data_IF_421854735961
#
_entry.id   IF_421854735961
#
_cell.length_a   1.000
_cell.length_b   1.000
_cell.length_c   1.000
_cell.angle_alpha   90.00
_cell.angle_beta   90.00
_cell.angle_gamma   90.00
#
_symmetry.space_group_name_H-M   'P 1'
#
loop_
_entity.id
_entity.type
_entity.pdbx_description
1 polymer ?
#
# COMPACT_ATOMS: atom_id res chain seq x y z
N UNK A 1 -35.27 -7.16 14.95
CA UNK A 1 -34.40 -7.81 14.84
C UNK A 1 -33.26 -8.01 13.76
N UNK A 2 -33.65 -6.96 12.74
CA UNK A 2 -32.79 -6.60 11.69
C UNK A 2 -31.95 -5.22 10.95
N UNK A 3 -31.43 -4.71 12.22
CA UNK A 3 -30.27 -3.87 12.02
C UNK A 3 -28.83 -4.87 12.05
N UNK A 4 -28.32 -5.79 12.22
CA UNK A 4 -27.27 -6.39 12.60
C UNK A 4 -27.30 -6.88 11.16
N UNK A 5 -28.00 -7.63 10.52
CA UNK A 5 -28.12 -8.06 8.68
C UNK A 5 -27.83 -6.99 8.12
N UNK A 6 -28.24 -5.62 7.76
CA UNK A 6 -27.96 -4.78 7.03
C UNK A 6 -26.73 -4.15 6.93
N UNK A 7 -25.90 -4.12 8.92
CA UNK A 7 -25.14 -3.75 8.73
C UNK A 7 -23.74 -4.83 8.09
N UNK A 8 -23.78 -5.95 8.89
CA UNK A 8 -22.67 -6.71 7.81
C UNK A 8 -23.11 -7.36 6.32
N UNK A 9 -24.03 -6.51 5.97
CA UNK A 9 -24.12 -6.57 4.10
C UNK A 9 -23.74 -5.38 3.54
N UNK A 10 -23.46 -4.26 4.25
CA UNK A 10 -23.40 -2.96 3.61
C UNK A 10 -21.98 -2.78 4.47
N UNK A 11 -21.22 -3.56 5.43
CA UNK A 11 -19.61 -3.78 5.69
C UNK A 11 -18.80 -4.85 4.45
N UNK A 12 -19.55 -5.69 4.16
CA UNK A 12 -19.40 -7.02 2.65
C UNK A 12 -19.02 -5.73 1.20
N UNK A 13 -20.06 -5.14 1.25
CA UNK A 13 -20.45 -4.30 -0.03
C UNK A 13 -18.89 -2.94 -0.10
N UNK A 14 -19.31 -1.94 1.08
CA UNK A 14 -18.01 -2.04 2.04
C UNK A 14 -16.40 -2.70 1.11
N UNK A 15 -16.42 -3.48 1.81
CA UNK A 15 -15.03 -4.17 1.51
C UNK A 15 -14.89 -4.36 0.17
N UNK A 16 -15.99 -5.34 -0.50
CA UNK A 16 -15.72 -5.13 -2.17
C UNK A 16 -16.18 -4.09 -2.66
N UNK A 17 -16.06 -2.59 -2.47
CA UNK A 17 -15.77 -1.37 -3.32
C UNK A 17 -14.33 -0.99 -3.07
N UNK A 18 -13.85 -1.88 -2.01
CA UNK A 18 -12.48 -1.28 -1.46
C UNK A 18 -11.42 -2.53 -2.40
N UNK A 19 -11.93 -3.38 -2.28
CA UNK A 19 -11.07 -4.84 -3.53
C UNK A 19 -11.08 -4.50 -4.90
N UNK A 20 -12.38 -3.73 -5.35
CA UNK A 20 -12.84 -3.34 -6.56
C UNK A 20 -11.58 -2.49 -6.92
N UNK A 21 -11.30 -1.41 -5.69
CA UNK A 21 -10.76 0.07 -6.16
C UNK A 21 -11.91 1.03 -6.80
N UNK A 22 -13.18 0.64 -7.10
CA UNK A 22 -13.97 1.54 -7.63
C UNK A 22 -15.59 1.88 -6.51
N UNK A 23 -15.84 3.19 -6.49
CA UNK A 23 -17.12 3.58 -5.80
C UNK A 23 -18.19 2.42 -7.14
N UNK A 24 -19.14 2.29 -6.16
CA UNK A 24 -20.80 1.77 -6.92
C UNK A 24 -21.56 3.21 -7.14
N UNK A 25 -21.39 3.29 -8.37
CA UNK A 25 -22.40 4.52 -8.69
C UNK A 25 -23.90 4.67 -8.18
N UNK A 26 -24.61 3.90 -7.36
CA UNK A 26 -25.32 3.63 -6.72
C UNK A 26 -25.11 4.29 -5.13
N UNK A 27 -23.91 4.41 -4.64
CA UNK A 27 -23.62 4.69 -3.20
C UNK A 27 -23.17 6.55 -3.49
N UNK A 28 -23.20 6.88 -4.58
CA UNK A 28 -23.04 8.22 -5.48
C UNK A 28 -23.78 9.09 -4.88
N UNK A 29 -25.68 8.67 -5.35
CA UNK A 29 -26.61 8.97 -5.12
C UNK A 29 -26.99 8.89 -3.83
N UNK A 30 -26.94 8.07 -3.64
CA UNK A 30 -26.78 7.65 -1.57
C UNK A 30 -26.46 8.78 -0.88
N UNK A 31 -24.92 8.55 -1.35
CA UNK A 31 -24.33 10.06 -0.36
C UNK A 31 -24.82 11.23 -0.65
N UNK A 32 -25.14 11.61 -1.81
CA UNK A 32 -25.56 12.87 -2.28
C UNK A 32 -27.21 13.36 -1.57
N UNK A 33 -27.72 12.11 -1.50
CA UNK A 33 -29.32 12.41 -1.24
C UNK A 33 -28.74 12.40 0.70
N UNK A 34 -28.05 11.47 1.14
CA UNK A 34 -27.60 11.54 2.49
C UNK A 34 -27.23 13.04 2.98
N UNK A 35 -27.12 13.96 2.28
CA UNK A 35 -26.65 15.61 2.72
C UNK A 35 -25.20 15.67 2.20
N UNK A 36 -24.46 14.82 1.79
CA UNK A 36 -22.97 14.70 1.64
C UNK A 36 -22.49 15.34 0.71
N UNK A 37 -21.83 16.43 0.67
CA UNK A 37 -21.41 17.46 -0.53
C UNK A 37 -21.17 16.28 -1.67
N UNK A 38 -20.61 17.17 -3.47
CA UNK A 38 -20.07 16.02 -4.08
C UNK A 38 -18.26 16.28 -4.29
N UNK A 39 -18.27 17.03 -3.69
CA UNK A 39 -16.66 17.49 -3.95
C UNK A 39 -16.08 16.32 -2.32
N UNK A 40 -16.53 16.11 -1.43
CA UNK A 40 -16.54 14.90 -0.48
C UNK A 40 -16.67 13.81 -1.04
N UNK A 41 -17.88 13.50 -1.65
CA UNK A 41 -17.94 12.53 -2.35
C UNK A 41 -17.24 11.77 -3.53
N UNK A 42 -16.35 12.95 -4.35
CA UNK A 42 -15.53 12.83 -5.06
C UNK A 42 -14.08 12.03 -4.21
N UNK A 43 -13.75 13.04 -3.03
CA UNK A 43 -12.76 12.66 -1.97
C UNK A 43 -12.43 11.25 -1.58
N UNK A 44 -13.96 10.45 -1.12
CA UNK A 44 -13.80 9.31 -1.20
C UNK A 44 -14.02 8.18 -2.17
N UNK A 45 -13.86 8.38 -3.19
CA UNK A 45 -13.99 8.01 -4.54
C UNK A 45 -12.90 7.93 -5.49
N UNK A 46 -12.17 8.81 -4.71
CA UNK A 46 -10.54 8.80 -5.06
C UNK A 46 -9.49 8.30 -4.04
N UNK A 47 -10.07 8.34 -2.81
CA UNK A 47 -9.63 7.33 -1.64
C UNK A 47 -9.75 6.01 -1.87
N UNK A 48 -10.94 5.38 -2.14
CA UNK A 48 -11.02 4.05 -2.74
C UNK A 48 -10.39 3.51 -3.77
N UNK A 49 -10.12 4.57 -4.96
CA UNK A 49 -9.12 4.19 -5.85
C UNK A 49 -7.86 4.21 -5.46
N UNK A 50 -7.34 5.34 -4.79
CA UNK A 50 -5.58 5.51 -4.14
C UNK A 50 -5.67 4.13 -2.95
N UNK A 51 -6.33 3.90 -2.72
CA UNK A 51 -6.09 2.53 -1.61
C UNK A 51 -5.82 1.58 -2.31
N UNK A 52 -6.76 0.91 -3.10
CA UNK A 52 -6.56 -0.29 -4.51
C UNK A 52 -5.23 0.22 -5.15
N UNK A 53 -4.92 0.78 -5.29
CA UNK A 53 -3.67 0.94 -6.04
C UNK A 53 -2.26 0.75 -5.26
N UNK A 54 -2.36 1.50 -3.72
CA UNK A 54 -1.63 0.85 -3.06
C UNK A 54 -1.22 -0.05 -2.78
N UNK A 55 -2.56 -0.89 -2.01
CA UNK A 55 -2.52 -2.11 -2.18
C UNK A 55 -1.85 -2.98 -3.07
N UNK A 56 -2.47 -3.10 -4.30
CA UNK A 56 -2.04 -3.63 -5.87
C UNK A 56 -0.50 -3.48 -5.94
N UNK A 57 -0.11 -1.93 -5.39
CA UNK A 57 1.24 -1.29 -5.89
C UNK A 57 2.11 -2.33 -4.78
N UNK A 58 1.48 -2.53 -3.91
CA UNK A 58 2.63 -3.18 -2.23
C UNK A 58 2.35 -4.56 -2.54
N UNK A 59 1.49 -5.25 -3.12
CA UNK A 59 1.53 -6.67 -3.47
C UNK A 59 2.70 -7.07 -4.77
N UNK A 60 2.46 -6.50 -5.51
CA UNK A 60 3.39 -6.30 -6.91
C UNK A 60 4.85 -5.69 -6.20
N UNK A 61 4.80 -4.98 -5.32
CA UNK A 61 6.24 -4.24 -5.26
C UNK A 61 7.06 -5.24 -4.40
N UNK A 62 5.95 -5.83 -3.39
CA UNK A 62 6.79 -7.03 -2.48
C UNK A 62 7.39 -8.13 -3.42
N UNK A 63 6.75 -8.72 -4.68
CA UNK A 63 7.29 -9.86 -5.26
C UNK A 63 8.39 -9.30 -5.85
N UNK A 64 8.21 -7.79 -6.67
CA UNK A 64 9.42 -7.82 -7.17
C UNK A 64 10.99 -7.23 -5.93
N UNK A 65 10.82 -6.97 -4.91
CA UNK A 65 11.05 -6.92 -3.87
C UNK A 65 11.98 -8.01 -3.30
N UNK A 66 11.30 -8.94 -3.00
CA UNK A 66 12.09 -10.32 -2.83
C UNK A 66 12.80 -10.53 -3.94
N UNK A 67 13.00 -10.46 -5.58
CA UNK A 67 13.38 -10.99 -6.15
C UNK A 67 14.54 -9.88 -6.29
N UNK A 68 14.87 -8.67 -5.92
CA UNK A 68 15.78 -7.62 -5.93
C UNK A 68 16.95 -7.64 -4.30
N UNK A 69 15.71 -8.21 -3.77
CA UNK A 69 16.93 -8.31 -2.34
C UNK A 69 17.42 -9.40 -2.78
N UNK A 70 17.37 -10.78 -3.23
CA UNK A 70 17.97 -11.65 -3.92
C UNK A 70 19.02 -11.64 -5.08
N UNK A 71 18.30 -11.03 -5.94
CA UNK A 71 19.36 -10.47 -6.83
C UNK A 71 20.59 -9.51 -5.82
N UNK A 72 20.24 -8.51 -5.52
CA UNK A 72 21.25 -7.90 -4.54
C UNK A 72 22.07 -8.65 -3.60
N UNK A 73 21.63 -9.64 -2.90
CA UNK A 73 22.42 -10.13 -2.26
C UNK A 73 23.28 -11.17 -3.02
N UNK A 74 22.67 -11.99 -3.52
CA UNK A 74 23.71 -12.54 -4.62
C UNK A 74 24.59 -11.78 -5.48
N UNK A 75 24.28 -10.72 -6.00
CA UNK A 75 25.23 -9.94 -6.48
C UNK A 75 26.27 -9.02 -5.92
N UNK A 76 25.94 -8.89 -4.03
CA UNK A 76 26.79 -8.76 -3.40
C UNK A 76 27.82 -9.56 -3.05
N UNK A 77 27.41 -10.69 -2.82
CA UNK A 77 28.48 -12.03 -2.31
C UNK A 77 29.31 -11.91 -3.89
N UNK A 78 28.68 -12.21 -4.63
CA UNK A 78 29.62 -12.17 -6.20
C UNK A 78 30.75 -11.21 -6.03
N UNK A 79 30.14 -9.87 -5.82
CA UNK A 79 31.18 -8.74 -5.48
C UNK A 79 32.55 -9.13 -4.60
N UNK A 80 31.86 -9.63 -3.46
CA UNK A 80 32.86 -9.79 -2.35
C UNK A 80 33.65 -10.34 -2.72
N UNK A 81 33.28 -11.87 -3.20
CA UNK A 81 34.37 -12.96 -3.61
C UNK A 81 35.10 -12.18 -5.16
N UNK A 82 34.64 -12.11 -5.87
CA UNK A 82 35.77 -11.42 -7.15
C UNK A 82 36.62 -9.79 -6.14
N UNK A 83 36.29 -9.32 -5.42
CA UNK A 83 36.90 -8.58 -4.50
C UNK A 83 38.16 -9.31 -3.36
N UNK A 84 37.80 -10.39 -3.10
CA UNK A 84 38.80 -11.31 -2.71
C UNK A 84 39.88 -12.07 -3.22
N UNK A 85 39.41 -12.26 -4.79
CA UNK A 85 39.96 -13.06 -5.59
C UNK A 85 40.84 -12.12 -6.52
N UNK A 86 40.13 -11.17 -6.88
CA UNK A 86 41.23 -9.87 -7.47
C UNK A 86 42.11 -8.90 -6.98
N UNK A 87 41.30 -8.30 -5.99
CA UNK A 87 41.96 -7.14 -4.64
C UNK A 87 42.46 -8.26 -3.78
N UNK A 88 43.52 -8.69 -3.18
CA UNK A 88 44.34 -8.67 -2.19
C UNK A 88 44.67 -7.71 -1.40
N UNK A 89 44.16 -6.54 -1.83
CA UNK A 89 44.64 -5.31 -0.84
C UNK A 89 43.28 -4.49 -0.68
N UNK A 90 43.68 -3.97 0.11
CA UNK A 90 42.72 -3.80 1.71
C UNK A 90 41.48 -2.69 0.86
N UNK A 91 42.20 -1.30 -0.14
CA UNK A 91 41.44 -0.62 -0.78
C UNK A 91 40.11 -1.17 -1.54
N UNK A 92 40.08 -2.15 -2.39
CA UNK A 92 39.19 -2.93 -3.08
C UNK A 92 37.91 -3.84 -1.94
N UNK A 93 38.16 -4.25 -1.19
CA UNK A 93 37.82 -4.47 0.21
C UNK A 93 36.72 -3.59 0.83
N UNK A 94 37.51 -2.22 1.16
CA UNK A 94 36.41 -0.86 1.72
C UNK A 94 35.68 -0.60 1.05
N UNK A 95 35.88 0.13 -0.34
CA UNK A 95 35.23 0.37 -1.45
C UNK A 95 33.61 -0.85 -1.52
N UNK A 96 33.55 -2.44 -1.65
CA UNK A 96 32.84 -2.93 -2.03
C UNK A 96 32.06 -2.73 -0.54
N UNK A 97 32.85 -2.89 0.69
CA UNK A 97 31.87 -2.43 2.08
C UNK A 97 30.97 -1.57 1.96
N UNK A 98 31.59 0.08 1.71
CA UNK A 98 30.75 0.80 1.45
C UNK A 98 29.58 0.63 0.44
N UNK A 99 29.72 0.22 -0.92
CA UNK A 99 28.75 -0.07 -1.75
C UNK A 99 27.95 -0.93 -1.18
N UNK A 100 28.01 -1.85 -0.73
CA UNK A 100 27.28 -3.12 -0.35
C UNK A 100 26.03 -2.63 0.88
N UNK A 101 27.10 -1.48 2.05
CA UNK A 101 26.48 -0.76 3.07
C UNK A 101 25.57 0.20 2.76
N UNK A 102 25.81 0.95 1.53
CA UNK A 102 24.80 2.02 1.00
C UNK A 102 23.75 1.39 0.05
N UNK A 103 23.66 0.03 -0.66
CA UNK A 103 23.15 -0.83 -0.90
C UNK A 103 21.42 -1.21 0.05
N UNK A 104 22.12 -1.76 1.01
CA UNK A 104 21.23 -1.82 1.85
C UNK A 104 20.70 -0.88 3.23
N UNK A 105 21.76 0.01 3.02
CA UNK A 105 20.80 0.99 3.64
C UNK A 105 19.59 2.27 2.79
N UNK A 106 19.74 2.04 1.09
CA UNK A 106 18.73 2.20 0.34
C UNK A 106 17.39 1.32 0.76
N UNK A 107 17.75 0.00 0.50
CA UNK A 107 16.58 -0.62 0.54
C UNK A 107 16.28 -0.82 2.05
N UNK A 108 16.33 -0.73 3.18
CA UNK A 108 15.83 -0.33 4.54
C UNK A 108 15.14 1.10 3.90
N UNK A 109 15.53 2.02 3.32
CA UNK A 109 14.54 3.24 3.42
C UNK A 109 13.42 2.98 2.58
N UNK A 110 13.82 2.20 1.13
CA UNK A 110 12.50 1.67 0.50
C UNK A 110 11.80 1.04 1.31
N UNK A 111 12.00 0.10 2.15
CA UNK A 111 11.33 -0.75 3.12
C UNK A 111 10.24 0.14 3.79
N UNK A 112 10.65 0.96 4.55
CA UNK A 112 9.99 2.58 5.95
C UNK A 112 9.62 2.79 4.94
N UNK A 113 9.22 3.92 3.79
CA UNK A 113 8.32 4.21 2.69
C UNK A 113 7.18 3.49 2.55
N UNK A 114 7.72 2.34 2.03
CA UNK A 114 6.10 1.28 1.86
C UNK A 114 5.73 1.14 2.80
N UNK A 115 5.90 0.80 3.95
CA UNK A 115 5.63 0.38 5.32
C UNK A 115 4.65 1.57 5.75
N UNK A 116 5.33 2.70 5.53
CA UNK A 116 5.01 4.34 5.65
C UNK A 116 3.28 4.42 5.18
N UNK A 117 3.26 4.25 3.29
CA UNK A 117 2.56 4.39 2.68
C UNK A 117 0.84 3.17 2.95
N UNK A 118 1.64 2.17 3.18
CA UNK A 118 0.74 1.05 3.72
C UNK A 118 -0.03 1.38 4.76
N UNK A 119 0.68 1.88 5.87
CA UNK A 119 -0.30 2.07 7.38
C UNK A 119 -0.90 3.59 7.05
N UNK A 120 -0.19 4.81 6.02
CA UNK A 120 -1.28 5.75 5.63
C UNK A 120 -2.48 5.40 4.53
N UNK A 121 -2.37 4.30 4.03
CA UNK A 121 -3.76 3.73 2.66
C UNK A 121 -4.72 3.60 4.03
N UNK A 122 -3.89 2.63 4.79
CA UNK A 122 -4.87 1.69 6.00
C UNK A 122 -5.93 2.46 6.90
N UNK A 123 -5.52 3.34 7.36
CA UNK A 123 -6.02 4.42 7.89
C UNK A 123 -6.91 5.38 7.02
N UNK A 124 -6.26 5.91 6.10
CA UNK A 124 -7.31 6.47 4.96
C UNK A 124 -8.68 5.59 4.74
N UNK A 125 -8.42 4.14 4.73
CA UNK A 125 -9.66 2.92 4.57
C UNK A 125 -10.29 3.28 5.41
N UNK A 126 -10.11 3.09 6.78
CA UNK A 126 -10.56 3.09 8.12
C UNK A 126 -11.38 4.13 8.32
N UNK A 127 -10.87 5.60 8.09
CA UNK A 127 -11.53 6.76 7.99
C UNK A 127 -13.07 6.75 6.65
N UNK A 128 -12.80 6.00 5.43
CA UNK A 128 -13.65 6.12 4.53
C UNK A 128 -14.47 4.80 5.08
N UNK A 129 -14.76 3.90 5.78
CA UNK A 129 -15.29 3.16 5.87
C UNK A 129 -16.43 3.31 6.98
N UNK A 130 -15.68 4.55 7.92
CA UNK A 130 -16.55 4.71 9.37
C UNK A 130 -17.78 6.04 8.63
N UNK A 131 -17.35 6.78 7.54
CA UNK A 131 -17.87 8.06 6.85
C UNK A 131 -18.63 6.82 6.07
N UNK A 132 -18.50 6.01 5.17
CA UNK A 132 -19.42 5.32 4.47
C UNK A 132 -20.56 4.55 5.64
N UNK A 133 -19.78 4.04 6.37
CA UNK A 133 -21.18 3.14 7.22
C UNK A 133 -22.36 3.79 7.78
N UNK A 134 -21.50 5.56 8.44
CA UNK A 134 -22.24 6.37 8.33
C UNK A 134 -23.40 6.82 8.02
N UNK A 135 -23.38 7.16 6.36
CA UNK A 135 -23.90 7.74 5.32
C UNK A 135 -24.82 6.97 4.54
N UNK A 136 -24.68 5.29 4.32
CA UNK A 136 -24.99 4.36 3.40
C UNK A 136 -26.11 3.82 4.63
N UNK A 137 -25.96 3.71 6.19
CA UNK A 137 -27.04 3.16 6.74
C UNK A 137 -28.29 4.46 7.37
N UNK A 138 -27.61 5.51 7.06
CA UNK A 138 -28.48 6.64 7.42
C UNK A 138 -30.24 6.58 6.97
N UNK A 139 -30.98 6.63 7.46
CA UNK A 139 -32.67 6.51 6.75
C UNK A 139 -32.42 7.83 5.90
N UNK A 140 -32.53 7.81 5.06
CA UNK A 140 -33.23 8.95 4.32
C UNK A 140 -34.68 8.76 4.03
#
# INVERSE_FOLDING_TARGET
MSTTSSSNVVDGEIEAAFAAGAMPPEWRRLLLASGLNGNDVNVIAASIANTHLIILRTTWSSTQKMAFIALGVMGVLFLCLVAVVVFRETMGLMVTLLAVGVFYVAMALVAVSDECKRRRATEIREVARTVLRHYLLSPV
#
